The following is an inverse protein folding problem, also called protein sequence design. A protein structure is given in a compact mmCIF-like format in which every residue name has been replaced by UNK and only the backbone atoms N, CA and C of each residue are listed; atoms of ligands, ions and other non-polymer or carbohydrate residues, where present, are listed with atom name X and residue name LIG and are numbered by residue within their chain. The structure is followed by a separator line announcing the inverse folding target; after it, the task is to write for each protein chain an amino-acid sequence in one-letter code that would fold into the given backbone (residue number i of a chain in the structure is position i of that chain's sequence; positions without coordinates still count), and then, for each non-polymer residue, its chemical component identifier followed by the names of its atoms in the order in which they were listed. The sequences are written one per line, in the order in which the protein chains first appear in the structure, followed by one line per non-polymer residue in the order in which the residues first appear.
data_IF_616220139208
#
_entry.id   IF_616220139208
#
_cell.length_a   1.000
_cell.length_b   1.000
_cell.length_c   1.000
_cell.angle_alpha   90.00
_cell.angle_beta   90.00
_cell.angle_gamma   90.00
#
_symmetry.space_group_name_H-M   'P 1'
#
loop_
_entity.id
_entity.type
_entity.pdbx_description
1 polymer ?
#
# COMPACT_ATOMS: atom_id res chain seq x y z
N UNK A 1 -21.00 -24.18 33.45
CA UNK A 1 -21.76 -24.13 32.23
C UNK A 1 -21.56 -23.48 31.37
N UNK A 2 -20.60 -23.68 30.07
CA UNK A 2 -20.25 -22.78 29.56
C UNK A 2 -21.11 -22.35 28.24
N UNK A 3 -21.88 -21.38 28.27
CA UNK A 3 -22.13 -20.71 27.35
C UNK A 3 -21.50 -20.20 26.31
N UNK A 4 -21.86 -21.32 24.80
CA UNK A 4 -21.32 -20.71 23.57
C UNK A 4 -21.94 -19.36 23.27
N UNK A 5 -21.54 -18.31 23.09
CA UNK A 5 -22.35 -17.39 22.03
C UNK A 5 -22.41 -17.41 20.77
N UNK A 6 -23.74 -17.46 20.53
CA UNK A 6 -24.10 -18.48 19.16
C UNK A 6 -23.50 -16.60 18.39
N UNK A 7 -22.82 -16.54 17.39
CA UNK A 7 -22.66 -15.16 16.51
C UNK A 7 -23.99 -15.31 15.67
N UNK A 8 -24.99 -14.43 15.76
CA UNK A 8 -25.61 -14.53 15.01
C UNK A 8 -25.11 -14.07 13.34
N UNK A 9 -25.71 -15.24 12.43
CA UNK A 9 -25.22 -15.01 11.47
C UNK A 9 -26.42 -14.08 10.68
N UNK A 10 -25.88 -12.66 10.07
CA UNK A 10 -26.96 -11.47 9.95
C UNK A 10 -27.07 -12.20 8.18
N UNK A 11 -28.16 -12.59 7.49
CA UNK A 11 -28.26 -13.15 6.15
C UNK A 11 -28.77 -11.70 5.67
N UNK A 12 -28.32 -11.07 4.27
CA UNK A 12 -28.75 -10.48 3.63
C UNK A 12 -28.87 -10.46 2.11
N UNK A 13 -29.98 -10.76 1.00
CA UNK A 13 -30.00 -10.60 -0.10
C UNK A 13 -29.82 -9.29 -0.79
N UNK A 14 -29.16 -9.60 -2.11
CA UNK A 14 -28.69 -8.33 -3.19
C UNK A 14 -28.78 -8.83 -4.70
N UNK A 15 -29.58 -8.25 -5.56
CA UNK A 15 -29.45 -8.74 -6.83
C UNK A 15 -28.12 -8.24 -7.05
N UNK A 16 -27.50 -7.28 -6.74
CA UNK A 16 -25.66 -6.90 -7.25
C UNK A 16 -25.22 -6.77 -6.03
N UNK A 17 -23.97 -7.32 -5.78
CA UNK A 17 -22.67 -7.57 -5.31
C UNK A 17 -21.23 -7.01 -5.94
N UNK A 18 -21.18 -6.02 -5.47
CA UNK A 18 -19.29 -5.59 -5.38
C UNK A 18 -18.44 -5.92 -4.57
N UNK A 19 -17.53 -6.82 -5.16
CA UNK A 19 -16.63 -7.65 -4.51
C UNK A 19 -15.31 -6.39 -4.57
N UNK A 20 -14.96 -5.62 -3.35
CA UNK A 20 -13.88 -4.63 -2.90
C UNK A 20 -12.63 -5.64 -2.03
N UNK A 21 -13.02 -6.64 -1.72
CA UNK A 21 -11.73 -7.20 -0.75
C UNK A 21 -11.17 -8.05 -1.73
N UNK A 22 -9.48 -7.91 -1.13
CA UNK A 22 -8.52 -8.70 -2.24
C UNK A 22 -8.49 -10.09 -1.84
N UNK A 23 -8.98 -10.99 -3.30
CA UNK A 23 -9.07 -12.02 -3.43
C UNK A 23 -8.34 -13.10 -2.68
N UNK A 24 -6.61 -12.71 -3.18
CA UNK A 24 -5.05 -13.00 -3.06
C UNK A 24 -5.15 -13.41 -1.38
N UNK A 25 -5.78 -12.13 -0.79
CA UNK A 25 -5.26 -12.35 0.64
C UNK A 25 -6.50 -12.37 1.41
N UNK A 26 -7.68 -12.37 1.39
CA UNK A 26 -8.88 -12.70 1.92
C UNK A 26 -9.21 -14.09 2.55
N UNK A 27 -8.60 -14.86 3.60
CA UNK A 27 -8.79 -16.17 4.30
C UNK A 27 -10.16 -15.58 4.73
N UNK A 28 -10.89 -14.82 4.94
CA UNK A 28 -12.41 -14.63 5.69
C UNK A 28 -13.39 -14.61 4.80
N UNK A 29 -13.48 -14.46 3.44
CA UNK A 29 -14.65 -14.69 2.46
C UNK A 29 -14.55 -15.82 1.76
N UNK A 30 -15.90 -16.35 1.92
CA UNK A 30 -15.89 -17.56 1.32
C UNK A 30 -16.90 -17.69 0.44
N UNK A 31 -16.95 -18.33 -1.19
CA UNK A 31 -17.85 -18.17 -1.82
C UNK A 31 -18.49 -19.70 -1.89
N UNK A 32 -19.84 -19.35 -1.75
CA UNK A 32 -20.44 -20.96 -1.59
C UNK A 32 -21.88 -20.64 -2.57
N UNK A 33 -22.04 -21.83 -3.56
CA UNK A 33 -20.80 -22.55 -3.84
C UNK A 33 -19.63 -21.80 -4.63
N UNK A 34 -18.95 -22.69 -4.91
CA UNK A 34 -17.68 -22.15 -5.10
C UNK A 34 -17.67 -21.66 -6.67
N UNK A 35 -16.82 -20.11 -7.03
CA UNK A 35 -16.69 -19.59 -7.69
C UNK A 35 -15.44 -20.00 -8.62
N UNK A 36 -15.33 -20.61 -10.10
CA UNK A 36 -14.47 -21.12 -10.35
C UNK A 36 -13.34 -20.49 -10.73
N UNK A 37 -13.80 -19.21 -11.45
CA UNK A 37 -12.63 -18.70 -11.65
C UNK A 37 -11.56 -18.13 -10.58
N UNK A 38 -12.01 -17.66 -9.85
CA UNK A 38 -11.68 -17.60 -8.21
C UNK A 38 -10.87 -18.29 -7.52
N UNK A 39 -11.12 -19.84 -7.65
CA UNK A 39 -10.38 -21.05 -7.32
C UNK A 39 -9.21 -21.51 -7.91
N UNK A 40 -9.57 -20.85 -9.34
CA UNK A 40 -8.14 -21.42 -10.29
C UNK A 40 -7.42 -20.51 -9.82
N UNK A 41 -7.66 -18.91 -9.77
CA UNK A 41 -6.66 -18.16 -9.57
C UNK A 41 -5.86 -17.78 -8.15
N UNK A 42 -6.78 -18.24 -7.24
CA UNK A 42 -6.06 -18.66 -5.92
C UNK A 42 -4.90 -19.55 -5.84
N UNK A 43 -5.16 -20.62 -7.23
CA UNK A 43 -3.75 -21.56 -6.67
C UNK A 43 -2.55 -21.10 -7.86
N UNK A 44 -2.61 -19.94 -8.37
CA UNK A 44 -1.67 -19.70 -9.05
C UNK A 44 -0.77 -18.34 -8.49
N UNK A 45 -1.20 -17.94 -7.06
CA UNK A 45 -0.02 -17.10 -6.71
C UNK A 45 0.06 -16.21 -7.12
N UNK A 46 -0.25 -15.23 -7.55
CA UNK A 46 -0.35 -13.71 -7.69
C UNK A 46 0.06 -13.40 -6.65
N UNK A 47 1.09 -12.44 -6.40
CA UNK A 47 1.72 -12.13 -5.01
C UNK A 47 1.87 -10.72 -5.32
N UNK A 48 0.87 -9.65 -4.47
CA UNK A 48 1.45 -8.31 -3.82
C UNK A 48 2.64 -8.04 -2.94
N UNK A 49 3.63 -7.47 -3.64
CA UNK A 49 5.10 -7.61 -2.86
C UNK A 49 4.54 -7.14 -0.97
N UNK A 50 4.71 -7.87 -0.12
CA UNK A 50 5.03 -6.79 1.02
C UNK A 50 5.84 -5.74 1.00
N UNK A 51 5.06 -4.90 1.56
CA UNK A 51 5.71 -3.06 1.36
C UNK A 51 5.60 -2.58 2.49
N UNK A 52 5.88 -3.04 3.86
CA UNK A 52 6.02 -2.40 5.18
C UNK A 52 6.27 -0.68 5.32
N UNK A 53 5.14 0.37 5.40
CA UNK A 53 5.30 1.79 5.87
C UNK A 53 5.80 1.89 7.08
N UNK A 54 7.27 2.42 7.45
CA UNK A 54 7.56 2.99 8.52
C UNK A 54 7.35 4.52 8.56
N UNK A 55 6.65 5.07 9.55
CA UNK A 55 7.25 6.35 9.42
C UNK A 55 7.94 7.23 10.74
N UNK A 56 9.02 7.49 10.86
CA UNK A 56 10.01 7.69 11.89
C UNK A 56 10.31 9.36 11.66
N UNK A 57 10.62 9.88 12.90
CA UNK A 57 10.75 11.33 13.07
C UNK A 57 12.11 11.22 13.91
N UNK A 58 13.33 11.09 13.24
CA UNK A 58 14.25 10.80 13.12
C UNK A 58 15.65 12.20 12.38
N UNK A 59 16.66 12.18 13.22
CA UNK A 59 17.75 12.53 12.40
C UNK A 59 19.04 11.30 11.59
N UNK A 60 18.91 11.44 10.13
CA UNK A 60 19.54 10.64 9.21
C UNK A 60 20.97 10.19 9.74
N UNK A 61 21.96 9.02 9.89
CA UNK A 61 23.17 8.60 9.84
C UNK A 61 23.81 8.73 8.98
N UNK A 62 24.42 10.23 8.72
CA UNK A 62 25.38 10.85 7.75
C UNK A 62 26.31 9.85 7.28
N UNK A 63 26.65 8.67 8.14
CA UNK A 63 27.61 7.82 7.90
C UNK A 63 27.18 6.68 6.93
N UNK A 64 26.30 5.95 6.67
CA UNK A 64 25.14 5.53 6.16
C UNK A 64 25.28 6.22 4.48
N UNK A 65 25.10 7.15 3.96
CA UNK A 65 24.94 8.21 3.39
C UNK A 65 26.44 8.25 2.24
N UNK A 66 26.66 8.08 1.09
CA UNK A 66 27.32 8.76 0.57
C UNK A 66 27.97 9.80 0.63
N UNK A 67 29.36 10.57 0.83
CA UNK A 67 29.85 11.72 0.64
C UNK A 67 29.21 12.85 -0.43
N UNK A 68 28.86 12.30 -1.87
CA UNK A 68 28.48 12.80 -2.96
C UNK A 68 26.88 13.50 -2.46
N UNK A 69 26.15 12.45 -1.38
CA UNK A 69 24.49 12.62 -1.10
C UNK A 69 25.10 13.71 0.15
N UNK A 70 25.72 13.82 0.55
CA UNK A 70 26.12 14.67 1.77
C UNK A 70 26.54 16.31 1.26
N UNK A 71 26.55 16.42 -0.22
CA UNK A 71 26.61 17.76 -0.43
C UNK A 71 25.35 18.62 -0.62
N UNK A 72 23.96 17.91 -0.64
CA UNK A 72 22.59 18.36 -0.98
C UNK A 72 21.86 18.17 0.00
N UNK A 73 22.70 18.22 1.45
CA UNK A 73 21.84 18.19 3.11
C UNK A 73 20.57 19.88 2.78
N UNK A 74 19.55 19.06 3.58
CA UNK A 74 19.19 17.92 3.80
C UNK A 74 18.82 16.61 2.89
N UNK A 75 19.06 16.12 2.98
CA UNK A 75 18.82 14.34 2.51
C UNK A 75 17.21 14.35 2.60
N UNK A 76 16.41 14.16 1.21
CA UNK A 76 14.95 14.40 1.56
C UNK A 76 14.75 13.07 0.71
N UNK A 77 15.43 12.50 -0.09
CA UNK A 77 15.53 11.01 -0.49
C UNK A 77 16.32 9.94 -0.39
N UNK A 78 16.43 8.93 -0.36
CA UNK A 78 16.76 7.28 -0.87
C UNK A 78 15.91 6.44 -1.38
N UNK A 79 16.69 5.85 -2.46
CA UNK A 79 15.98 5.27 -3.40
C UNK A 79 16.80 4.24 -3.18
N UNK A 80 16.58 2.49 -3.02
CA UNK A 80 17.69 1.77 -3.09
C UNK A 80 17.43 0.80 -4.62
N UNK A 81 18.48 0.06 -4.88
CA UNK A 81 18.30 -0.72 -5.85
C UNK A 81 18.54 -2.48 -5.48
N UNK A 82 18.05 -3.59 -6.06
CA UNK A 82 18.73 -4.75 -5.69
C UNK A 82 20.02 -4.58 -4.93
N UNK A 83 20.93 -4.48 -5.52
CA UNK A 83 22.62 -4.71 -5.23
C UNK A 83 22.49 -3.75 -3.78
N UNK A 84 21.37 -3.05 -2.99
CA UNK A 84 21.78 -2.06 -1.95
C UNK A 84 22.25 -3.34 -0.85
N UNK A 85 22.68 -3.10 0.20
CA UNK A 85 22.28 -3.68 1.49
C UNK A 85 21.84 -3.17 2.94
N UNK A 86 21.37 -2.08 1.92
CA UNK A 86 20.00 -1.69 3.00
C UNK A 86 18.78 -2.10 3.00
N UNK A 87 18.14 -2.15 4.42
CA UNK A 87 17.01 -3.24 4.45
C UNK A 87 15.72 -2.03 3.92
N UNK A 88 15.44 -1.51 3.05
CA UNK A 88 14.74 -0.52 2.58
C UNK A 88 14.62 -0.51 1.10
N UNK A 89 13.29 -0.22 0.32
CA UNK A 89 13.34 0.31 -0.78
C UNK A 89 13.32 1.53 -1.22
N UNK A 90 12.58 2.45 0.08
CA UNK A 90 12.55 4.04 -0.39
C UNK A 90 12.99 4.55 1.09
N UNK A 91 13.34 5.88 1.52
CA UNK A 91 13.16 6.53 2.39
C UNK A 91 13.29 7.94 1.90
N UNK A 92 12.01 8.67 2.76
CA UNK A 92 11.68 10.27 2.05
C UNK A 92 11.37 11.26 3.23
N UNK A 93 11.19 11.71 3.56
CA UNK A 93 11.51 12.91 4.01
C UNK A 93 9.81 14.06 3.78
N UNK A 94 8.51 13.73 4.72
CA UNK A 94 7.38 14.19 4.48
C UNK A 94 6.91 15.54 4.49
N UNK A 95 6.83 16.39 3.57
CA UNK A 95 6.71 18.10 3.18
C UNK A 95 5.33 18.91 3.39
N UNK A 96 5.13 19.16 4.30
CA UNK A 96 3.87 19.58 4.06
C UNK A 96 3.21 20.31 3.30
N UNK A 97 1.95 19.92 2.74
CA UNK A 97 1.27 19.89 1.65
C UNK A 97 0.64 21.35 1.43
N UNK A 98 1.03 22.03 2.33
CA UNK A 98 0.53 23.66 2.34
C UNK A 98 1.86 24.63 1.75
N UNK A 99 2.93 23.97 1.28
CA UNK A 99 3.62 24.99 1.09
C UNK A 99 3.33 24.91 -0.54
N UNK A 100 3.46 25.79 -1.63
CA UNK A 100 3.52 25.61 -3.17
C UNK A 100 4.73 25.80 -3.89
N UNK A 101 5.35 26.44 -3.57
CA UNK A 101 6.56 26.82 -4.42
C UNK A 101 7.57 26.02 -3.59
N UNK A 102 9.01 25.94 -4.52
CA UNK A 102 9.97 25.34 -4.71
C UNK A 102 11.02 26.10 -3.35
N UNK A 103 10.92 27.73 -3.91
CA UNK A 103 10.98 28.35 -2.99
C UNK A 103 10.60 28.08 -1.05
N UNK A 104 9.28 28.37 -0.85
CA UNK A 104 8.82 27.65 0.19
C UNK A 104 9.13 26.34 0.59
N UNK A 105 9.67 25.20 0.03
CA UNK A 105 9.63 24.02 0.55
C UNK A 105 11.29 24.57 0.88
N UNK A 106 12.09 24.97 -0.34
CA UNK A 106 13.66 24.95 0.40
C UNK A 106 13.99 25.91 1.58
N UNK A 107 13.21 27.28 1.87
CA UNK A 107 13.19 27.74 3.02
C UNK A 107 12.51 26.86 3.89
N UNK A 108 11.54 25.95 3.54
CA UNK A 108 11.61 24.93 5.31
C UNK A 108 12.18 24.30 5.42
N UNK A 109 12.94 23.67 4.44
CA UNK A 109 14.12 22.80 4.73
C UNK A 109 14.99 22.84 5.24
N UNK A 110 15.89 24.03 4.78
CA UNK A 110 17.21 24.64 5.31
C UNK A 110 16.98 25.05 6.75
N UNK A 111 15.75 26.10 7.37
CA UNK A 111 15.03 26.20 8.61
C UNK A 111 15.42 25.40 9.41
N UNK A 112 14.71 24.22 8.80
CA UNK A 112 14.11 23.12 9.78
C UNK A 112 16.02 22.10 10.06
N UNK A 113 16.70 22.06 8.74
CA UNK A 113 17.76 21.41 9.53
C UNK A 113 18.97 22.56 9.83
N UNK A 114 19.20 23.42 9.71
CA UNK A 114 19.67 24.67 10.49
C UNK A 114 19.35 24.42 12.27
N UNK A 115 18.27 24.53 12.29
CA UNK A 115 17.56 23.92 13.74
C UNK A 115 18.00 22.76 14.10
N UNK A 116 18.18 21.62 13.25
CA UNK A 116 18.46 19.82 13.50
C UNK A 116 19.96 20.28 14.23
N UNK A 117 20.58 20.68 13.38
CA UNK A 117 22.03 21.07 13.28
C UNK A 117 22.27 21.93 15.01
N UNK A 118 21.76 23.15 15.07
CA UNK A 118 21.74 23.85 16.89
C UNK A 118 21.21 23.24 17.84
N UNK A 119 19.73 22.32 17.68
CA UNK A 119 19.51 21.33 18.77
C UNK A 119 19.63 20.39 19.09
N UNK A 120 20.50 19.88 17.71
CA UNK A 120 20.52 18.34 17.59
C UNK A 120 19.24 17.31 17.79
N UNK A 121 18.32 17.89 17.53
CA UNK A 121 16.49 17.63 17.94
C UNK A 121 16.00 16.95 16.49
N UNK A 122 15.73 15.90 16.37
CA UNK A 122 14.60 15.58 15.02
C UNK A 122 14.30 16.78 14.35
N UNK A 123 13.88 17.35 13.37
CA UNK A 123 13.16 18.17 12.72
C UNK A 123 12.33 18.09 11.74
N UNK A 124 12.78 16.40 11.20
CA UNK A 124 12.31 15.88 9.89
C UNK A 124 11.49 14.76 10.67
N UNK A 125 9.95 14.13 9.52
CA UNK A 125 9.42 13.41 9.44
C UNK A 125 9.74 12.15 8.32
N UNK A 126 10.03 10.96 8.51
CA UNK A 126 10.52 10.38 6.84
C UNK A 126 9.45 9.53 7.14
N UNK A 127 9.06 9.32 5.91
CA UNK A 127 8.63 7.59 5.72
C UNK A 127 9.55 6.35 4.65
N UNK A 128 9.26 5.50 5.11
CA UNK A 128 10.48 4.50 5.12
C UNK A 128 9.47 3.32 4.00
N UNK A 129 9.28 2.75 2.82
CA UNK A 129 8.91 1.48 2.40
C UNK A 129 10.04 0.43 2.49
N UNK A 130 9.67 -0.59 3.52
CA UNK A 130 10.72 -1.63 3.57
C UNK A 130 10.10 -3.37 3.39
N UNK A 131 10.81 -4.41 2.77
CA UNK A 131 10.38 -5.45 2.62
C UNK A 131 9.64 -6.19 3.71
N UNK A 132 10.20 -5.49 5.09
CA UNK A 132 9.79 -6.37 6.32
C UNK A 132 9.47 -5.11 7.24
N UNK A 133 8.93 -5.49 8.42
CA UNK A 133 9.21 -4.42 9.67
C UNK A 133 10.60 -4.54 10.31
N UNK A 134 11.06 -2.57 10.21
CA UNK A 134 12.18 -2.68 10.53
C UNK A 134 12.83 -2.78 12.33
N UNK A 135 13.91 -3.51 12.19
CA UNK A 135 14.34 -3.86 13.43
C UNK A 135 14.81 -2.38 13.96
N UNK A 136 15.12 -2.55 15.36
CA UNK A 136 15.85 -1.44 16.20
C UNK A 136 17.23 -1.43 15.41
N UNK A 137 17.97 -2.33 15.13
CA UNK A 137 18.98 -2.36 14.35
C UNK A 137 19.30 -1.59 13.18
N UNK A 138 18.10 -2.50 12.39
CA UNK A 138 17.85 -1.21 11.24
C UNK A 138 17.47 -0.46 11.45
N UNK A 139 16.84 0.49 12.11
CA UNK A 139 16.94 2.24 12.78
C UNK A 139 17.98 2.61 13.16
N UNK A 140 18.75 2.18 13.95
CA UNK A 140 20.10 2.69 14.18
C UNK A 140 21.02 2.48 12.91
N UNK A 141 20.66 1.79 11.82
CA UNK A 141 21.30 1.82 10.30
C UNK A 141 21.37 3.27 10.10
N UNK A 142 19.58 3.47 9.70
CA UNK A 142 19.36 4.46 9.18
C UNK A 142 19.65 6.06 9.40
N UNK A 143 19.22 5.98 10.88
CA UNK A 143 18.99 7.05 11.98
C UNK A 143 20.27 7.41 13.01
N UNK A 144 20.15 8.35 13.52
CA UNK A 144 21.30 8.42 15.14
C UNK A 144 20.17 8.04 16.23
N UNK A 145 20.19 7.61 17.28
CA UNK A 145 19.78 7.38 18.34
C UNK A 145 18.41 8.02 19.21
N UNK A 146 18.72 9.26 18.81
CA UNK A 146 17.38 10.71 19.10
C UNK A 146 16.17 10.47 18.44
N UNK A 147 16.09 9.21 17.72
CA UNK A 147 14.92 9.56 17.26
C UNK A 147 13.08 9.25 18.04
N UNK A 148 12.37 9.99 17.25
CA UNK A 148 10.96 10.08 18.20
C UNK A 148 10.13 9.49 17.52
N UNK A 149 8.93 9.21 17.80
CA UNK A 149 7.90 8.44 17.00
C UNK A 149 7.33 7.81 15.98
N UNK A 150 7.47 6.14 16.46
CA UNK A 150 7.60 5.26 15.19
C UNK A 150 5.99 5.07 14.69
N UNK A 151 5.60 5.00 14.11
CA UNK A 151 4.56 4.36 13.48
C UNK A 151 4.27 3.36 12.25
N UNK A 152 3.93 2.53 12.30
CA UNK A 152 4.36 1.07 11.50
C UNK A 152 2.94 0.84 10.33
N UNK A 153 2.96 0.88 9.13
CA UNK A 153 1.28 0.03 8.86
C UNK A 153 2.27 -1.24 8.08
N UNK A 154 1.82 -2.12 7.91
CA UNK A 154 2.30 -3.37 7.53
C UNK A 154 0.71 -3.74 6.08
N UNK A 155 1.02 -3.53 4.85
CA UNK A 155 0.76 -3.53 3.93
C UNK A 155 1.42 -4.03 2.61
N UNK A 156 0.99 -4.98 1.54
CA UNK A 156 1.26 -5.27 0.79
C UNK A 156 1.01 -4.00 -0.98
N UNK A 157 1.78 -4.05 -2.17
CA UNK A 157 1.85 -3.05 -2.73
C UNK A 157 2.81 -3.48 -3.56
N UNK A 158 1.85 -3.13 -5.18
CA UNK A 158 2.93 -3.37 -6.53
C UNK A 158 3.10 -4.21 -6.68
N UNK A 159 1.94 -5.02 -7.75
CA UNK A 159 2.09 -6.52 -8.35
C UNK A 159 3.53 -6.90 -8.46
N UNK A 160 3.78 -8.61 -7.94
CA UNK A 160 4.66 -9.60 -8.65
C UNK A 160 4.44 -9.84 -10.55
N UNK A 161 4.56 -8.61 -11.33
CA UNK A 161 5.01 -9.02 -13.06
C UNK A 161 4.85 -10.33 -13.44
N UNK A 162 4.36 -11.27 -14.10
CA UNK A 162 5.38 -12.31 -14.69
C UNK A 162 4.52 -12.34 -16.30
N UNK A 163 4.86 -12.48 -16.91
CA UNK A 163 4.61 -12.47 -18.39
C UNK A 163 3.83 -14.19 -18.94
N UNK A 164 3.21 -14.52 -19.66
CA UNK A 164 1.97 -13.34 -19.64
C UNK A 164 1.14 -12.89 -17.98
N UNK A 165 1.27 -11.99 -17.78
CA UNK A 165 -0.25 -11.92 -16.26
C UNK A 165 -1.51 -11.78 -16.77
N UNK A 166 -1.89 -13.18 -15.80
CA UNK A 166 -3.38 -13.73 -15.65
C UNK A 166 -3.90 -12.59 -14.93
N UNK A 167 -5.42 -12.68 -15.21
CA UNK A 167 -6.03 -11.28 -14.45
C UNK A 167 -7.37 -12.19 -13.94
N UNK A 168 -7.91 -11.60 -12.91
CA UNK A 168 -9.76 -12.10 -12.48
C UNK A 168 -10.46 -11.26 -13.28
N UNK A 169 -12.00 -11.78 -14.01
CA UNK A 169 -12.71 -11.16 -14.59
C UNK A 169 -13.68 -9.68 -13.86
N UNK A 170 -13.41 -8.76 -14.00
CA UNK A 170 -14.32 -7.71 -13.13
C UNK A 170 -15.83 -8.83 -13.00
N UNK A 171 -16.11 -9.72 -14.00
CA UNK A 171 -17.66 -10.52 -13.48
C UNK A 171 -17.34 -11.43 -13.22
N UNK A 172 -17.36 -11.75 -11.55
CA UNK A 172 -17.47 -13.60 -11.69
C UNK A 172 -18.53 -14.05 -11.72
N UNK A 173 -19.65 -14.07 -11.49
CA UNK A 173 -21.16 -14.09 -11.80
C UNK A 173 -22.00 -13.85 -12.44
N UNK A 174 -22.67 -14.14 -13.67
CA UNK A 174 -23.97 -12.92 -14.11
C UNK A 174 -24.92 -14.36 -14.06
N UNK A 175 -26.24 -13.99 -13.72
CA UNK A 175 -27.30 -14.30 -14.37
C UNK A 175 -28.62 -13.29 -14.41
N UNK A 176 -29.60 -13.97 -15.08
CA UNK A 176 -30.89 -13.05 -15.07
C UNK A 176 -31.67 -12.42 -13.63
N UNK A 177 -31.34 -12.79 -12.73
CA UNK A 177 -31.22 -12.61 -11.21
C UNK A 177 -30.42 -12.14 -10.66
N UNK A 178 -29.02 -11.95 -10.77
CA UNK A 178 -28.12 -11.22 -9.54
C UNK A 178 -26.85 -12.03 -10.51
N UNK A 179 -26.00 -10.54 -10.25
CA UNK A 179 -24.87 -9.82 -10.30
C UNK A 179 -23.63 -9.83 -9.76
N UNK A 180 -22.72 -10.90 -9.72
CA UNK A 180 -21.41 -10.39 -8.39
C UNK A 180 -19.80 -9.95 -9.73
N UNK A 181 -19.47 -9.10 -8.76
CA UNK A 181 -18.62 -8.18 -9.88
C UNK A 181 -17.36 -8.14 -8.58
N UNK A 182 -16.27 -8.36 -9.60
CA UNK A 182 -14.80 -8.48 -8.59
C UNK A 182 -14.17 -6.74 -8.88
N UNK A 183 -13.77 -5.66 -7.67
CA UNK A 183 -13.19 -4.79 -8.48
C UNK A 183 -11.86 -4.42 -8.07
N UNK A 184 -10.95 -6.07 -7.71
CA UNK A 184 -9.43 -5.55 -7.91
C UNK A 184 -9.00 -6.52 -8.89
N UNK A 185 -10.01 -6.79 -10.10
CA UNK A 185 -9.42 -7.52 -11.52
C UNK A 185 -8.68 -6.89 -11.98
N UNK A 186 -8.34 -5.52 -12.15
CA UNK A 186 -6.95 -5.10 -12.48
C UNK A 186 -5.69 -4.46 -11.43
N UNK A 187 -5.98 -5.14 -10.27
CA UNK A 187 -5.24 -4.58 -9.66
C UNK A 187 -3.76 -5.03 -9.39
N UNK A 188 -3.54 -6.56 -10.22
CA UNK A 188 -2.53 -6.98 -10.33
C UNK A 188 -2.00 -6.69 -12.05
N UNK A 189 -2.47 -6.10 -12.41
CA UNK A 189 -1.87 -5.18 -14.08
C UNK A 189 -1.25 -3.71 -13.45
N UNK A 190 -1.68 -3.15 -12.84
CA UNK A 190 -1.09 -2.25 -12.17
C UNK A 190 -1.58 -2.00 -10.39
N UNK A 191 -0.74 -2.13 -9.27
CA UNK A 191 -1.58 -1.44 -7.88
C UNK A 191 -0.94 0.07 -7.55
N UNK A 192 -2.19 1.08 -8.08
CA UNK A 192 -2.11 1.81 -7.97
C UNK A 192 -3.78 2.80 -7.74
N UNK A 193 -4.14 3.90 -7.03
CA UNK A 193 -5.40 3.74 -6.81
C UNK A 193 -6.20 4.43 -7.74
N UNK A 194 -5.35 4.83 -9.21
CA UNK A 194 -5.90 5.26 -10.20
C UNK A 194 -6.89 3.96 -11.04
N UNK A 195 -6.37 2.89 -10.09
CA UNK A 195 -6.66 1.99 -11.08
C UNK A 195 -7.67 1.04 -10.56
N UNK A 196 -8.01 1.33 -8.97
CA UNK A 196 -9.18 0.88 -8.56
C UNK A 196 -10.31 2.13 -9.05
N UNK A 197 -10.23 3.40 -9.55
CA UNK A 197 -10.86 4.10 -10.25
C UNK A 197 -11.11 3.90 -11.52
N UNK A 198 -10.75 3.34 -12.20
CA UNK A 198 -10.77 2.67 -13.38
C UNK A 198 -11.74 1.80 -13.37
N UNK A 199 -11.29 0.77 -12.47
CA UNK A 199 -12.25 -0.69 -12.45
C UNK A 199 -14.01 -0.45 -11.47
N UNK A 200 -13.69 0.81 -10.49
CA UNK A 200 -14.95 1.29 -9.99
C UNK A 200 -15.86 2.02 -11.40
N UNK A 201 -15.48 2.39 -12.26
CA UNK A 201 -15.58 3.25 -13.43
C UNK A 201 -16.77 1.97 -14.44
N UNK A 202 -15.62 0.83 -14.66
CA UNK A 202 -16.03 -0.53 -15.57
C UNK A 202 -17.60 -1.23 -14.82
N UNK A 203 -17.26 -1.24 -13.55
CA UNK A 203 -18.20 -1.69 -12.41
C UNK A 203 -19.29 -1.14 -12.49
N UNK A 204 -19.51 0.32 -12.38
CA UNK A 204 -20.62 1.33 -12.70
C UNK A 204 -21.32 0.59 -14.38
N UNK A 205 -20.21 0.44 -15.28
CA UNK A 205 -21.01 0.14 -16.50
C UNK A 205 -21.25 -1.06 -16.43
N UNK A 206 -20.91 -2.26 -16.10
CA UNK A 206 -21.36 -3.51 -16.05
C UNK A 206 -22.94 -3.30 -15.24
N UNK A 207 -22.84 -2.65 -14.15
CA UNK A 207 -24.25 -2.68 -13.36
C UNK A 207 -24.90 -1.73 -13.97
N UNK A 208 -25.22 -0.90 -15.19
CA UNK A 208 -26.06 -0.19 -15.38
C UNK A 208 -26.23 -1.09 -16.67
N UNK A 209 -25.45 -1.69 -17.72
CA UNK A 209 -25.97 -2.71 -18.27
C UNK A 209 -26.78 -3.79 -18.21
N UNK A 210 -26.29 -4.79 -17.20
CA UNK A 210 -26.79 -5.24 -16.98
C UNK A 210 -28.69 -5.16 -16.22
N UNK A 211 -28.47 -4.05 -15.62
CA UNK A 211 -29.93 -3.13 -15.14
C UNK A 211 -30.67 -3.20 -16.30
N UNK A 212 -30.24 -2.52 -17.50
CA UNK A 212 -31.34 -2.43 -18.54
C UNK A 212 -31.79 -3.24 -19.36
N UNK A 213 -30.68 -4.70 -19.19
CA UNK A 213 -31.29 -6.05 -20.08
C UNK A 213 -32.31 -6.86 -19.19
N UNK A 214 -32.53 -6.59 -17.93
CA UNK A 214 -33.37 -7.50 -16.23
C UNK A 214 -34.48 -6.57 -16.01
N UNK A 215 -34.49 -5.20 -15.74
CA UNK A 215 -35.63 -4.19 -15.51
C UNK A 215 -35.49 -3.52 -16.44
#
# INVERSE_FOLDING_TARGET
VNMEQEEKSIVRQYDIVLFCSPIERSSEVKFVPNVPSIDSWKKEQHKMRRCVTTFVRGILNSNMYPTTAKAFFPIVEVLTTSQSDLPIYSLAVKIPCTLKTAEEIGTYLTTKYQKQMETNEPQFAYKIFSPDILTQQDLHLLFQSNWKKITIEDWYAYPEYRIPQDFLPFVLEKSSKSLLLYENAIEQGAGAMEMSLISGRNLSNLTADWVKENW
#
